data_IF_225603904766
#
_entry.id   IF_225603904766
#
_cell.length_a   1.000
_cell.length_b   1.000
_cell.length_c   1.000
_cell.angle_alpha   90.00
_cell.angle_beta   90.00
_cell.angle_gamma   90.00
#
_symmetry.space_group_name_H-M   'P 1'
#
loop_
_entity.id
_entity.type
_entity.pdbx_description
1 polymer ?
#
# COMPACT_ATOMS: atom_id res chain seq x y z
N UNK A 1 4.83 -12.81 0.94
CA UNK A 1 5.20 -12.24 1.44
C UNK A 1 6.22 -11.38 0.82
N UNK A 2 6.72 -10.24 1.41
CA UNK A 2 7.78 -9.14 0.92
C UNK A 2 8.33 -9.23 2.26
N UNK A 3 9.90 -8.87 1.60
CA UNK A 3 10.76 -8.34 2.80
C UNK A 3 10.98 -6.79 3.07
N UNK A 4 10.38 -5.74 3.19
CA UNK A 4 10.43 -4.15 3.36
C UNK A 4 12.09 -4.04 4.06
N UNK A 5 12.60 -3.01 3.54
CA UNK A 5 13.70 -2.66 4.56
C UNK A 5 13.31 -1.46 4.68
N UNK A 6 13.73 -0.64 5.94
CA UNK A 6 12.99 0.52 6.58
C UNK A 6 14.67 1.07 6.51
N UNK A 7 14.34 2.85 6.02
CA UNK A 7 15.89 3.38 6.26
C UNK A 7 17.01 3.37 7.59
N UNK A 8 15.65 2.92 8.76
CA UNK A 8 16.42 2.58 9.57
C UNK A 8 17.34 1.23 9.92
N UNK A 9 17.13 0.58 8.71
CA UNK A 9 17.84 -0.79 8.52
C UNK A 9 17.16 -1.75 9.34
N UNK A 10 16.38 -1.47 9.09
CA UNK A 10 14.96 -2.76 10.09
C UNK A 10 14.49 -3.03 9.05
N UNK A 11 14.00 -4.53 8.93
CA UNK A 11 13.58 -5.14 8.16
C UNK A 11 12.36 -5.81 9.07
N UNK A 12 11.37 -5.52 7.75
CA UNK A 12 10.06 -5.83 7.95
C UNK A 12 9.29 -6.96 7.06
N UNK A 13 8.63 -7.99 7.41
CA UNK A 13 7.82 -8.86 7.15
C UNK A 13 6.43 -8.15 6.47
N UNK A 14 6.04 -8.02 5.71
CA UNK A 14 5.04 -7.31 5.12
C UNK A 14 4.13 -8.31 4.06
N UNK A 15 2.73 -8.51 3.99
CA UNK A 15 2.05 -9.32 3.06
C UNK A 15 1.21 -8.27 1.99
N UNK A 16 1.65 -8.51 0.87
CA UNK A 16 1.10 -7.38 -0.07
C UNK A 16 -0.27 -7.82 -0.42
N UNK A 17 -1.02 -6.90 0.16
CA UNK A 17 -2.69 -6.61 0.44
C UNK A 17 -3.09 -6.54 -1.49
N UNK A 18 -2.76 -5.93 -2.45
CA UNK A 18 -2.94 -5.77 -3.81
C UNK A 18 -1.69 -4.67 -4.25
N UNK A 19 -1.80 -4.27 -5.21
CA UNK A 19 -1.44 -3.53 -6.34
C UNK A 19 -2.71 -2.83 -7.37
N UNK A 20 -3.02 -1.30 -7.50
CA UNK A 20 -3.69 -1.11 -7.79
C UNK A 20 -3.02 0.46 -8.21
N UNK A 21 -3.89 0.65 -9.43
CA UNK A 21 -3.53 1.97 -10.12
C UNK A 21 -4.34 3.16 -10.05
N UNK A 22 -4.37 4.62 -9.21
CA UNK A 22 -4.90 5.17 -9.54
C UNK A 22 -4.39 6.73 -9.56
N UNK A 23 -4.98 7.70 -11.08
CA UNK A 23 -4.66 8.56 -11.83
C UNK A 23 -3.08 8.72 -12.21
N UNK A 24 -2.98 7.36 -12.99
CA UNK A 24 -1.92 6.59 -13.96
C UNK A 24 -0.61 6.72 -13.19
N UNK A 25 -0.83 6.14 -11.40
CA UNK A 25 -0.10 6.01 -10.68
C UNK A 25 0.00 4.62 -10.13
N UNK A 26 0.72 3.93 -10.19
CA UNK A 26 0.79 2.53 -9.33
C UNK A 26 0.79 2.87 -7.97
N UNK A 27 -0.12 2.30 -7.03
CA UNK A 27 0.15 1.88 -5.38
C UNK A 27 -0.07 0.32 -5.31
N UNK A 28 0.74 0.27 -3.80
CA UNK A 28 1.03 -0.93 -3.25
C UNK A 28 0.43 -0.69 -2.08
N UNK A 29 -0.69 -1.90 -1.42
CA UNK A 29 -0.72 -2.48 0.09
C UNK A 29 -0.43 -3.11 0.57
N UNK A 30 -0.26 -2.92 1.44
CA UNK A 30 1.09 -3.41 2.14
C UNK A 30 0.57 -3.70 3.88
N UNK A 31 0.60 -4.89 4.35
CA UNK A 31 0.19 -5.10 5.75
C UNK A 31 1.39 -5.91 6.49
N UNK A 32 1.85 -5.23 7.47
CA UNK A 32 2.92 -5.71 8.05
C UNK A 32 2.39 -6.70 8.90
N UNK A 33 3.60 -7.60 9.04
CA UNK A 33 3.09 -8.36 10.63
C UNK A 33 3.16 -8.60 11.56
N UNK A 34 3.65 -7.61 11.66
CA UNK A 34 3.97 -6.86 13.28
C UNK A 34 2.69 -5.55 13.59
N UNK A 35 2.29 -5.29 12.91
CA UNK A 35 1.03 -4.19 12.79
C UNK A 35 -0.43 -4.44 12.22
N UNK A 36 -1.29 -3.77 12.51
CA UNK A 36 -2.39 -4.26 11.96
C UNK A 36 -3.13 -3.10 10.94
N UNK A 37 -2.06 -2.45 10.76
CA UNK A 37 -2.28 -1.30 9.70
C UNK A 37 -2.17 -1.10 8.29
N UNK A 38 -2.90 -1.22 7.85
CA UNK A 38 -2.30 -1.20 5.97
C UNK A 38 -1.57 -0.05 5.76
N UNK A 39 -0.30 -0.09 5.55
CA UNK A 39 0.54 0.57 4.12
C UNK A 39 0.26 0.71 3.14
N UNK A 40 0.44 1.94 2.88
CA UNK A 40 0.16 2.59 1.15
C UNK A 40 1.47 3.30 0.75
N UNK A 41 1.48 2.72 -0.13
CA UNK A 41 2.74 3.53 -0.97
C UNK A 41 2.65 3.39 -2.25
N UNK A 42 3.29 4.38 -3.15
CA UNK A 42 3.54 4.18 -4.51
C UNK A 42 4.55 3.39 -4.86
N UNK A 43 3.73 2.31 -6.04
CA UNK A 43 4.97 1.38 -6.24
C UNK A 43 5.56 2.04 -7.46
N UNK A 44 6.53 1.84 -7.56
CA UNK A 44 7.30 2.35 -9.07
C UNK A 44 8.59 1.08 -9.26
N UNK A 45 8.54 0.74 -10.42
CA UNK A 45 9.48 -0.40 -10.68
C UNK A 45 10.51 0.25 -11.68
N UNK A 46 11.51 0.12 -11.35
CA UNK A 46 12.81 0.69 -12.06
C UNK A 46 14.00 -0.28 -12.17
N UNK A 47 14.06 -0.49 -13.90
CA UNK A 47 15.29 -1.29 -13.80
C UNK A 47 15.31 -2.38 -13.20
N UNK A 48 14.11 -3.31 -12.63
CA UNK A 48 13.90 -4.80 -11.51
C UNK A 48 14.05 -4.12 -10.34
N UNK A 49 14.18 -3.13 -9.87
CA UNK A 49 14.64 -2.19 -8.55
C UNK A 49 12.72 -2.25 -8.05
N UNK A 50 12.06 -2.89 -6.96
CA UNK A 50 11.13 -2.18 -6.72
C UNK A 50 11.24 -1.26 -5.95
N UNK A 51 10.07 0.26 -6.20
CA UNK A 51 11.03 1.12 -4.89
C UNK A 51 9.63 1.83 -4.65
N UNK A 52 9.48 1.85 -2.97
CA UNK A 52 8.12 2.19 -2.55
C UNK A 52 8.25 3.51 -2.32
N UNK A 53 7.53 4.97 -2.66
CA UNK A 53 7.66 6.00 -2.35
C UNK A 53 6.25 6.38 -1.39
N UNK A 54 6.34 6.69 0.22
CA UNK A 54 5.29 7.26 0.84
C UNK A 54 4.62 8.53 0.59
N UNK A 55 3.55 8.06 0.08
CA UNK A 55 2.51 9.49 -0.40
C UNK A 55 2.64 10.54 0.77
N UNK A 56 3.03 11.74 0.54
CA UNK A 56 3.40 12.96 1.21
C UNK A 56 2.33 13.87 0.64
N UNK A 57 1.20 13.83 -0.29
CA UNK A 57 0.11 14.28 -0.44
C UNK A 57 -1.43 13.81 0.43
N UNK A 58 -2.09 14.42 1.60
CA UNK A 58 -2.96 14.07 2.27
C UNK A 58 -4.16 13.97 1.40
N UNK A 59 -4.53 14.83 -0.08
CA UNK A 59 -5.56 14.70 -0.93
C UNK A 59 -4.95 13.16 -1.88
N UNK A 60 -3.83 12.94 -2.37
CA UNK A 60 -3.21 11.90 -2.92
C UNK A 60 -3.87 10.26 -1.83
N UNK A 61 -3.55 10.52 -0.70
CA UNK A 61 -3.61 9.47 0.26
C UNK A 61 -5.06 9.41 0.52
N UNK A 62 -5.89 10.27 1.02
CA UNK A 62 -7.34 9.96 0.60
C UNK A 62 -8.29 9.12 -0.68
N UNK A 63 -7.76 9.56 -1.97
CA UNK A 63 -7.79 8.56 -2.75
C UNK A 63 -7.02 7.60 -2.93
N UNK A 64 -6.12 7.51 -2.88
CA UNK A 64 -5.85 6.09 -2.90
C UNK A 64 -6.39 5.06 -1.51
N UNK A 65 -6.34 5.91 -0.62
CA UNK A 65 -6.97 4.96 0.46
C UNK A 65 -8.54 4.62 0.07
N UNK A 66 -9.17 5.83 -0.59
CA UNK A 66 -10.77 5.41 -0.87
C UNK A 66 -10.66 4.29 -1.40
N UNK A 67 -9.52 4.62 -2.90
CA UNK A 67 -10.07 3.20 -4.06
C UNK A 67 -9.60 1.80 -3.33
N UNK A 68 -8.29 1.86 -2.13
CA UNK A 68 -8.14 0.47 -1.71
C UNK A 68 -9.61 0.09 -0.85
N UNK A 69 -10.08 0.69 -0.58
CA UNK A 69 -11.31 0.67 0.11
C UNK A 69 -12.67 -0.10 -0.63
N UNK A 70 -12.41 0.37 -1.45
CA UNK A 70 -13.11 -0.03 -2.72
C UNK A 70 -12.69 -1.10 -3.54
N UNK A 71 -11.90 -1.41 -3.52
CA UNK A 71 -11.45 -2.33 -4.31
C UNK A 71 -10.72 -3.39 -3.31
N UNK A 72 -10.60 -3.02 -2.50
CA UNK A 72 -10.34 -4.52 -1.24
C UNK A 72 -10.76 -4.43 -0.07
N UNK A 73 -11.72 -3.58 0.63
CA UNK A 73 -12.32 -3.75 1.53
C UNK A 73 -14.01 -3.53 1.71
N UNK A 74 -14.46 -4.20 0.15
CA UNK A 74 -16.09 -4.28 -0.45
C UNK A 74 -16.31 -5.01 0.92
N UNK A 75 -16.23 -5.68 1.57
CA UNK A 75 -16.79 -6.60 2.67
C UNK A 75 -17.28 -5.99 4.01
N UNK A 76 -17.58 -4.75 4.07
CA UNK A 76 -18.30 -4.28 4.96
C UNK A 76 -19.36 -3.70 4.85
N UNK A 77 -19.58 -3.53 3.78
CA UNK A 77 -21.51 -3.34 3.25
C UNK A 77 -22.38 -3.93 3.29
N UNK A 78 -22.35 -5.17 4.32
CA UNK A 78 -23.52 -6.01 4.49
C UNK A 78 -23.55 -5.95 6.09
N UNK A 79 -24.27 -4.75 6.35
CA UNK A 79 -25.29 -4.99 7.81
C UNK A 79 -26.46 -3.72 7.62
N UNK A 80 -27.74 -3.75 6.92
CA UNK A 80 -29.09 -3.30 7.20
C UNK A 80 -29.75 -3.58 7.98
#
# INVERSE_FOLDING_TARGET
MIELTLDDETVINCYVVGIFEVDDKEYIALLPENDERVLLYEYNENEGVIELKTIEEDEEFEIVSEAYYELFNNEEEEEE
#
